data_IF_194652407588
#
_entry.id   IF_194652407588
#
_cell.length_a   1.000
_cell.length_b   1.000
_cell.length_c   1.000
_cell.angle_alpha   90.00
_cell.angle_beta   90.00
_cell.angle_gamma   90.00
#
_symmetry.space_group_name_H-M   'P 1'
#
loop_
_entity.id
_entity.type
_entity.pdbx_description
1 polymer ?
#
# COMPACT_ATOMS: atom_id res chain seq x y z
N UNK A 1 15.35 41.78 0.85
CA UNK A 1 15.76 41.23 1.84
C UNK A 1 16.52 40.85 3.27
N UNK A 2 17.03 42.57 3.15
CA UNK A 2 17.50 43.46 4.70
C UNK A 2 16.91 43.22 5.54
N UNK A 3 14.66 43.72 5.90
CA UNK A 3 13.92 44.05 6.29
C UNK A 3 13.79 42.62 6.96
N UNK A 4 13.75 41.97 6.22
CA UNK A 4 13.21 40.19 6.84
C UNK A 4 13.93 39.73 8.01
N UNK A 5 15.11 39.87 8.20
CA UNK A 5 16.04 39.12 8.96
C UNK A 5 15.68 39.77 10.24
N UNK A 6 15.46 41.39 10.25
CA UNK A 6 15.14 42.11 11.73
C UNK A 6 13.16 42.02 12.45
N UNK A 7 13.03 41.60 11.52
CA UNK A 7 11.47 41.00 12.16
C UNK A 7 11.44 39.06 12.76
N UNK A 8 12.77 38.92 12.86
CA UNK A 8 12.49 37.42 13.33
C UNK A 8 12.82 37.48 15.08
N UNK A 9 13.63 38.73 15.17
CA UNK A 9 14.52 39.00 16.48
C UNK A 9 13.76 39.61 17.35
N UNK A 10 12.35 40.14 17.24
CA UNK A 10 11.34 40.86 17.88
C UNK A 10 10.57 39.58 19.53
N UNK A 11 11.06 40.03 20.82
CA UNK A 11 11.47 39.61 21.61
C UNK A 11 9.66 38.65 22.24
N UNK A 12 8.85 39.59 21.49
CA UNK A 12 7.27 39.25 21.58
C UNK A 12 6.50 37.82 20.58
N UNK A 13 8.16 38.16 19.57
CA UNK A 13 7.18 37.35 18.15
C UNK A 13 7.87 35.68 18.47
N UNK A 14 9.28 35.27 19.24
CA UNK A 14 9.52 34.21 19.86
C UNK A 14 8.66 34.12 20.88
N UNK A 15 8.52 34.36 22.06
CA UNK A 15 7.15 33.94 22.91
C UNK A 15 5.91 33.10 22.25
N UNK A 16 5.32 33.88 21.27
CA UNK A 16 4.32 33.07 20.44
C UNK A 16 4.60 31.98 20.03
N UNK A 17 5.71 31.74 19.53
CA UNK A 17 6.03 30.49 19.16
C UNK A 17 6.24 29.15 20.07
N UNK A 18 7.12 29.61 21.42
CA UNK A 18 7.06 28.73 22.29
C UNK A 18 5.93 28.17 22.98
N UNK A 19 4.59 28.88 23.16
CA UNK A 19 3.42 28.55 23.84
C UNK A 19 2.21 27.42 22.66
N UNK A 20 2.59 27.60 21.39
CA UNK A 20 2.38 26.51 20.30
C UNK A 20 2.99 25.78 20.24
N UNK A 21 4.02 25.21 20.76
CA UNK A 21 4.71 23.90 20.67
C UNK A 21 3.97 22.23 21.51
N UNK A 22 3.09 22.61 22.21
CA UNK A 22 2.21 21.71 22.74
C UNK A 22 0.91 21.35 22.04
N UNK A 23 0.49 20.29 21.71
CA UNK A 23 -0.47 19.37 21.16
C UNK A 23 -0.70 19.87 19.77
N UNK A 24 -1.55 18.75 19.25
CA UNK A 24 -1.26 17.72 17.79
C UNK A 24 -2.35 18.24 16.56
N UNK A 25 -1.98 17.72 15.84
CA UNK A 25 -2.69 17.52 14.45
C UNK A 25 -2.04 18.13 13.16
N UNK A 26 -1.78 17.23 11.92
CA UNK A 26 -2.29 16.97 10.74
C UNK A 26 -1.40 17.83 9.89
N UNK A 27 -0.44 17.75 9.10
CA UNK A 27 0.54 17.98 8.08
C UNK A 27 -0.79 18.43 6.44
N UNK A 28 -2.19 18.32 6.39
CA UNK A 28 -2.84 19.13 5.70
C UNK A 28 -3.09 20.15 6.64
N UNK A 29 -3.14 20.21 7.75
CA UNK A 29 -4.44 21.97 8.32
C UNK A 29 -3.07 22.45 8.42
N UNK A 30 -1.93 22.40 9.19
CA UNK A 30 -0.93 23.52 9.14
C UNK A 30 -0.58 24.56 7.44
N UNK A 31 -0.40 24.01 6.40
CA UNK A 31 -0.24 24.96 5.02
C UNK A 31 -1.57 25.42 5.21
N UNK A 32 -2.87 25.36 5.08
CA UNK A 32 -4.07 25.74 5.56
C UNK A 32 -3.80 27.06 6.29
N UNK A 33 -3.85 26.37 7.91
CA UNK A 33 -4.18 27.40 8.26
C UNK A 33 -3.23 28.55 8.52
N UNK A 34 -1.37 28.01 8.04
CA UNK A 34 -0.36 28.91 8.13
C UNK A 34 -0.73 29.75 7.03
N UNK A 35 -1.16 29.58 5.87
CA UNK A 35 -1.96 30.61 4.77
C UNK A 35 -3.06 31.61 5.39
N UNK A 36 -4.22 30.71 6.29
CA UNK A 36 -4.84 31.63 6.83
C UNK A 36 -4.68 32.78 7.99
N UNK A 37 -3.38 32.33 8.51
CA UNK A 37 -2.73 33.20 9.81
C UNK A 37 -2.09 34.13 8.97
N UNK A 38 -0.88 33.87 7.93
CA UNK A 38 -0.67 34.87 7.12
C UNK A 38 -1.34 35.59 6.40
N UNK A 39 -2.91 35.93 5.97
CA UNK A 39 -3.10 36.09 5.21
C UNK A 39 -4.50 36.91 6.27
N UNK A 40 -4.34 37.06 7.36
CA UNK A 40 -5.21 37.75 8.50
C UNK A 40 -3.83 38.59 8.93
N UNK A 41 -2.35 38.28 9.48
CA UNK A 41 -1.47 38.84 9.61
C UNK A 41 -1.25 39.87 8.73
N UNK A 42 -1.35 39.57 7.39
CA UNK A 42 -1.17 40.45 5.93
C UNK A 42 -2.45 41.75 5.74
N UNK A 43 -3.50 40.90 6.24
CA UNK A 43 -4.80 42.01 6.44
C UNK A 43 -4.39 43.23 6.97
N UNK A 44 -4.09 42.96 8.67
CA UNK A 44 -4.18 43.88 9.43
C UNK A 44 -2.96 44.78 9.55
N UNK A 45 -1.96 44.04 8.79
CA UNK A 45 -0.86 45.17 8.43
C UNK A 45 -1.18 46.41 7.36
N UNK A 46 -2.24 45.84 5.95
CA UNK A 46 -2.63 46.46 5.31
C UNK A 46 -4.16 47.46 5.75
N UNK A 47 -4.52 47.39 6.68
CA UNK A 47 -5.57 48.10 7.33
C UNK A 47 -5.23 49.39 8.54
N UNK A 48 -3.86 49.02 8.49
CA UNK A 48 -3.48 50.24 9.51
C UNK A 48 -2.43 50.86 8.50
N UNK A 49 -1.46 50.59 7.26
CA UNK A 49 -1.18 51.05 6.41
C UNK A 49 -1.38 51.64 5.42
N UNK A 50 -2.86 51.45 5.09
CA UNK A 50 -3.47 51.57 3.88
C UNK A 50 -3.35 53.24 3.66
N UNK A 51 -3.45 54.34 4.79
CA UNK A 51 -3.33 55.70 4.47
C UNK A 51 -1.51 56.21 3.34
N UNK A 52 -1.10 55.16 3.24
CA UNK A 52 0.67 55.38 3.14
C UNK A 52 0.72 54.75 1.34
N UNK A 53 -0.33 54.07 0.85
CA UNK A 53 -0.25 53.53 -0.12
C UNK A 53 -0.68 54.66 -1.66
N UNK A 54 -0.30 54.80 -2.78
CA UNK A 54 -0.65 55.63 -3.84
C UNK A 54 -1.38 54.60 -4.28
N UNK A 55 -2.27 55.01 -5.70
CA UNK A 55 -3.30 54.20 -5.89
C UNK A 55 -2.29 53.19 -7.19
N UNK A 56 -1.56 53.33 -7.56
CA UNK A 56 -0.45 52.45 -8.20
C UNK A 56 -0.13 50.84 -7.43
N UNK A 57 0.06 51.51 -5.71
CA UNK A 57 0.53 50.15 -5.00
C UNK A 57 -0.96 49.15 -4.99
N UNK A 58 -2.14 50.13 -4.66
CA UNK A 58 -3.53 49.11 -4.78
C UNK A 58 -4.01 48.52 -5.95
N UNK A 59 -3.67 48.72 -7.18
CA UNK A 59 -3.17 48.32 -8.21
C UNK A 59 -2.63 47.01 -8.58
N UNK A 60 -1.29 47.01 -8.28
CA UNK A 60 -0.35 46.08 -8.16
C UNK A 60 -0.94 45.17 -6.84
N UNK A 61 -1.09 45.35 -5.64
CA UNK A 61 -2.01 44.75 -4.40
C UNK A 61 -3.26 43.59 -4.72
N UNK A 62 -3.78 44.14 -5.77
CA UNK A 62 -5.02 43.60 -6.26
C UNK A 62 -5.44 42.64 -7.57
N UNK A 63 -3.74 42.82 -8.35
CA UNK A 63 -3.26 41.81 -9.42
C UNK A 63 -2.60 40.42 -8.78
N UNK A 64 -1.70 40.75 -7.68
CA UNK A 64 -1.71 39.71 -6.47
C UNK A 64 -2.27 39.00 -5.80
N UNK A 65 -3.67 39.50 -5.16
CA UNK A 65 -4.43 38.82 -4.54
C UNK A 65 -5.54 38.58 -5.54
N UNK A 66 -5.61 38.61 -6.78
CA UNK A 66 -6.60 37.64 -7.52
C UNK A 66 -5.23 36.70 -8.23
N UNK A 67 -3.99 36.66 -8.52
CA UNK A 67 -3.27 35.99 -8.74
C UNK A 67 -3.05 34.97 -7.78
N UNK A 68 -3.29 34.93 -6.27
CA UNK A 68 -3.46 34.13 -5.04
C UNK A 68 -4.69 33.66 -5.14
N UNK A 69 -6.03 33.90 -5.70
CA UNK A 69 -7.09 33.37 -5.83
C UNK A 69 -7.60 32.43 -7.28
N UNK A 70 -6.51 32.73 -7.60
CA UNK A 70 -6.29 32.01 -9.50
C UNK A 70 -5.24 30.58 -8.96
N UNK A 71 -5.09 30.30 -7.73
CA UNK A 71 -5.08 28.98 -7.35
C UNK A 71 -6.19 28.10 -7.44
N UNK A 72 -6.47 27.82 -8.68
CA UNK A 72 -7.47 27.01 -8.79
C UNK A 72 -7.52 25.73 -8.38
N UNK A 73 -8.37 25.35 -7.10
CA UNK A 73 -8.35 24.49 -6.35
C UNK A 73 -9.05 22.96 -7.75
N UNK A 74 -7.97 22.63 -8.39
CA UNK A 74 -7.87 21.54 -8.83
C UNK A 74 -8.87 20.43 -7.78
N UNK A 75 -9.98 20.13 -7.98
CA UNK A 75 -10.28 18.85 -7.15
C UNK A 75 -9.27 17.57 -7.36
N UNK A 76 -9.02 17.21 -6.69
CA UNK A 76 -7.95 15.87 -7.16
C UNK A 76 -9.06 15.03 -8.08
N UNK A 77 -8.75 14.35 -8.99
CA UNK A 77 -9.14 13.86 -10.00
C UNK A 77 -9.16 12.26 -9.66
N UNK A 78 -10.76 11.92 -9.30
CA UNK A 78 -10.74 10.66 -8.69
C UNK A 78 -11.09 9.37 -10.05
N UNK A 79 -10.38 8.32 -9.67
CA UNK A 79 -10.83 7.19 -10.17
C UNK A 79 -12.13 6.44 -10.44
N UNK A 80 -12.80 6.39 -11.37
CA UNK A 80 -14.14 5.82 -11.31
C UNK A 80 -13.96 4.28 -11.46
N UNK A 81 -12.61 3.60 -11.77
CA UNK A 81 -12.48 1.85 -11.72
C UNK A 81 -11.46 1.65 -10.91
N UNK A 82 -11.12 0.70 -10.17
CA UNK A 82 -9.92 -0.22 -9.68
C UNK A 82 -9.90 -1.78 -10.25
N UNK A 83 -8.83 -1.88 -11.21
CA UNK A 83 -8.35 -3.00 -11.55
C UNK A 83 -7.47 -3.56 -10.78
N UNK A 84 -7.52 -4.72 -9.45
CA UNK A 84 -6.56 -4.88 -8.95
C UNK A 84 -6.41 -6.49 -9.03
N UNK A 85 -4.76 -6.62 -9.16
CA UNK A 85 -3.86 -7.70 -9.60
C UNK A 85 -3.53 -8.03 -7.89
N UNK A 86 -2.71 -9.34 -7.50
CA UNK A 86 -1.99 -10.03 -6.77
C UNK A 86 -2.49 -10.68 -6.03
N UNK A 87 -1.80 -11.68 -4.58
CA UNK A 87 -1.81 -12.12 -3.91
C UNK A 87 -2.95 -11.80 -2.89
N UNK A 88 -2.43 -12.54 -1.46
CA UNK A 88 -3.61 -12.55 -0.08
C UNK A 88 -3.83 -10.87 0.11
N UNK A 89 -2.51 -9.84 -0.05
CA UNK A 89 -2.49 -8.52 0.22
C UNK A 89 -3.38 -7.96 -0.36
N UNK A 90 -3.86 -8.62 -1.36
CA UNK A 90 -5.13 -7.72 -2.33
C UNK A 90 -6.31 -8.45 -2.28
N UNK A 91 -6.68 -9.91 -2.08
CA UNK A 91 -7.53 -10.59 -2.29
C UNK A 91 -8.74 -10.43 -1.90
N UNK A 92 -9.67 -10.02 -2.67
CA UNK A 92 -10.80 -9.96 -1.31
C UNK A 92 -12.29 -10.74 -1.61
N UNK A 93 -11.61 -12.36 -1.81
CA UNK A 93 -12.76 -13.40 -1.86
C UNK A 93 -12.41 -14.94 -2.83
N UNK A 94 -11.46 -14.05 -3.94
CA UNK A 94 -11.49 -15.48 -5.04
C UNK A 94 -11.04 -16.60 -4.95
N UNK A 95 -10.14 -16.43 -3.99
CA UNK A 95 -9.51 -17.84 -3.02
C UNK A 95 -10.45 -18.64 -2.61
N UNK A 96 -11.32 -18.09 -1.49
CA UNK A 96 -12.37 -18.31 -1.22
C UNK A 96 -13.66 -19.16 -2.15
N UNK A 97 -13.59 -18.20 -2.92
CA UNK A 97 -15.00 -18.61 -3.78
C UNK A 97 -14.29 -19.97 -4.49
N UNK A 98 -13.28 -20.44 -5.08
CA UNK A 98 -12.18 -21.45 -5.20
C UNK A 98 -12.18 -22.81 -4.03
N UNK A 99 -12.86 -22.62 -3.35
CA UNK A 99 -12.90 -23.47 -2.36
C UNK A 99 -11.64 -23.60 -0.78
N UNK A 100 -10.97 -22.41 -1.01
CA UNK A 100 -9.48 -22.36 -0.39
C UNK A 100 -9.09 -23.52 0.36
N UNK A 101 -8.64 -24.62 -0.34
CA UNK A 101 -8.70 -25.87 0.31
C UNK A 101 -7.27 -26.24 0.86
N UNK A 102 -6.03 -24.97 0.51
CA UNK A 102 -4.78 -25.31 1.34
C UNK A 102 -5.00 -24.15 2.49
N UNK A 103 -6.22 -23.35 2.80
CA UNK A 103 -6.07 -22.14 4.39
C UNK A 103 -7.52 -22.02 4.18
N UNK A 104 -8.74 -23.33 4.82
CA UNK A 104 -9.76 -23.00 4.74
C UNK A 104 -10.64 -21.87 5.91
N UNK A 105 -9.61 -22.06 7.05
CA UNK A 105 -9.81 -20.81 7.71
C UNK A 105 -10.21 -19.55 7.34
N UNK A 106 -9.84 -19.07 6.39
CA UNK A 106 -10.42 -17.89 5.62
C UNK A 106 -11.49 -17.59 5.45
N UNK A 107 -12.55 -18.89 5.37
CA UNK A 107 -13.80 -18.90 5.25
C UNK A 107 -14.60 -18.97 6.49
N UNK A 108 -14.10 -18.46 7.78
CA UNK A 108 -14.73 -18.51 9.02
C UNK A 108 -14.08 -17.10 9.79
N UNK A 109 -14.82 -16.80 11.04
CA UNK A 109 -13.99 -16.24 11.59
C UNK A 109 -13.11 -16.75 12.74
N UNK A 110 -11.70 -16.01 12.91
CA UNK A 110 -12.02 -14.37 12.82
C UNK A 110 -11.48 -13.80 11.57
N UNK A 111 -11.52 -14.66 10.80
CA UNK A 111 -11.17 -13.48 9.47
C UNK A 111 -12.57 -12.72 9.41
N UNK A 112 -12.04 -10.82 8.83
CA UNK A 112 -13.56 -10.38 9.04
C UNK A 112 -13.95 -9.28 10.31
N UNK A 113 -13.13 -10.01 11.35
CA UNK A 113 -14.16 -10.01 12.65
C UNK A 113 -14.37 -8.67 13.04
N UNK A 114 -13.42 -7.07 12.31
CA UNK A 114 -13.52 -5.80 13.01
C UNK A 114 -14.61 -5.43 11.96
N UNK A 115 -14.42 -4.97 10.56
CA UNK A 115 -14.99 -3.64 9.54
C UNK A 115 -16.26 -4.89 9.35
N UNK A 116 -15.91 -6.27 8.80
CA UNK A 116 -17.04 -7.24 7.68
C UNK A 116 -18.17 -7.47 8.83
N UNK A 117 -17.51 -8.06 10.15
CA UNK A 117 -18.23 -8.96 11.00
C UNK A 117 -18.36 -10.20 10.31
N UNK A 118 -17.92 -10.62 9.56
CA UNK A 118 -18.22 -12.05 8.67
C UNK A 118 -16.67 -12.44 8.10
N UNK A 119 -16.15 -13.42 7.74
CA UNK A 119 -15.67 -13.81 6.78
C UNK A 119 -16.06 -13.29 5.40
N UNK A 120 -14.91 -12.44 4.57
CA UNK A 120 -14.78 -12.50 3.14
C UNK A 120 -14.46 -13.36 2.40
N UNK A 121 -13.06 -13.75 2.79
CA UNK A 121 -12.25 -14.45 1.85
C UNK A 121 -10.48 -12.88 2.08
N UNK A 122 -11.01 -12.18 2.61
CA UNK A 122 -9.49 -11.15 2.64
C UNK A 122 -9.09 -11.72 3.99
N UNK A 123 -7.47 -11.66 3.88
CA UNK A 123 -6.74 -12.14 4.66
C UNK A 123 -6.14 -11.35 5.60
N UNK A 124 -7.10 -10.87 6.98
CA UNK A 124 -7.05 -9.91 7.80
C UNK A 124 -8.86 -9.75 8.37
N UNK A 125 -8.11 -9.31 9.68
CA UNK A 125 -9.28 -8.88 10.73
C UNK A 125 -10.45 -7.68 10.17
N UNK A 126 -9.80 -7.60 8.49
CA UNK A 126 -10.85 -6.11 8.14
C UNK A 126 -10.39 -6.18 6.63
N UNK A 127 -10.22 -5.10 5.98
CA UNK A 127 -10.29 -4.02 4.82
C UNK A 127 -8.71 -4.24 4.97
N UNK A 128 -8.57 -4.69 3.04
CA UNK A 128 -7.08 -4.57 3.22
C UNK A 128 -6.89 -3.35 2.21
N UNK A 129 -5.52 -2.91 1.70
CA UNK A 129 -5.39 -1.65 1.26
C UNK A 129 -5.61 -1.27 0.00
N UNK A 130 -6.41 -2.17 -1.02
CA UNK A 130 -7.09 -1.80 -1.79
C UNK A 130 -8.79 -1.41 -1.60
N UNK A 131 -9.05 -1.90 -0.27
CA UNK A 131 -10.46 -1.33 0.27
C UNK A 131 -10.07 -0.11 0.43
N UNK A 132 -9.16 0.42 1.10
CA UNK A 132 -9.27 1.50 1.30
C UNK A 132 -8.78 2.88 0.34
N UNK A 133 -8.15 2.21 -0.75
CA UNK A 133 -7.98 3.30 -1.97
C UNK A 133 -9.21 3.55 -2.63
N UNK A 134 -10.16 2.09 -2.48
CA UNK A 134 -11.40 2.46 -3.30
C UNK A 134 -12.27 3.26 -2.67
N UNK A 135 -12.50 3.22 -1.28
CA UNK A 135 -13.17 3.89 -0.31
C UNK A 135 -12.95 5.53 -0.27
N UNK A 136 -11.35 5.86 -0.39
CA UNK A 136 -11.18 7.53 -1.32
C UNK A 136 -11.28 7.91 -2.11
N UNK A 137 -11.96 7.32 -3.34
CA UNK A 137 -12.25 7.34 -4.28
C UNK A 137 -13.65 7.26 -4.28
N UNK A 138 -14.27 6.82 -3.75
CA UNK A 138 -15.91 6.77 -3.40
C UNK A 138 -16.22 5.78 -4.22
N UNK A 139 -15.37 4.81 -4.15
CA UNK A 139 -15.94 3.64 -4.96
C UNK A 139 -16.32 2.63 -4.27
N UNK A 140 -17.09 1.36 -4.72
CA UNK A 140 -17.78 0.43 -3.97
C UNK A 140 -16.47 -0.23 -3.53
N UNK A 141 -16.41 -1.40 -2.49
CA UNK A 141 -14.97 -2.53 -2.45
C UNK A 141 -15.63 -3.06 -3.45
N UNK A 142 -13.99 -3.87 -4.50
CA UNK A 142 -14.34 -4.52 -5.00
C UNK A 142 -14.61 -5.63 -5.23
N UNK A 143 -15.40 -6.22 -6.13
CA UNK A 143 -16.32 -7.32 -6.27
C UNK A 143 -14.92 -8.66 -6.82
N UNK A 144 -14.77 -9.77 -6.20
CA UNK A 144 -13.82 -10.53 -6.59
C UNK A 144 -14.35 -11.46 -7.45
N UNK A 145 -13.22 -11.36 -8.57
CA UNK A 145 -13.43 -11.62 -10.13
C UNK A 145 -14.56 -12.80 -10.51
N UNK A 146 -14.29 -14.03 -9.86
CA UNK A 146 -14.50 -15.10 -9.45
C UNK A 146 -16.37 -15.08 -9.46
N UNK A 147 -16.68 -14.11 -8.61
CA UNK A 147 -17.95 -14.26 -7.59
C UNK A 147 -19.29 -13.63 -8.93
N UNK A 148 -20.41 -14.78 -8.67
CA UNK A 148 -21.52 -14.75 -10.30
C UNK A 148 -22.37 -13.88 -9.27
N UNK A 149 -22.81 -12.86 -10.71
CA UNK A 149 -24.11 -11.57 -10.88
C UNK A 149 -23.24 -10.51 -10.02
N UNK A 150 -22.09 -10.10 -10.32
CA UNK A 150 -21.61 -8.62 -9.96
C UNK A 150 -21.49 -8.34 -11.57
N UNK A 151 -21.70 -6.64 -11.23
CA UNK A 151 -21.18 -5.69 -11.77
C UNK A 151 -19.71 -5.04 -11.72
N UNK A 152 -18.76 -5.51 -12.97
CA UNK A 152 -17.66 -4.81 -12.71
C UNK A 152 -17.42 -3.55 -13.32
N UNK A 153 -18.13 -2.80 -13.68
CA UNK A 153 -18.11 -1.41 -14.35
C UNK A 153 -17.51 -0.52 -13.69
N UNK A 154 -17.45 -0.72 -12.00
CA UNK A 154 -16.52 -0.02 -10.78
C UNK A 154 -15.40 -0.37 -10.54
N UNK A 155 -15.04 -1.75 -11.20
CA UNK A 155 -13.89 -2.06 -11.12
C UNK A 155 -14.08 -3.51 -10.61
N UNK A 156 -12.90 -4.73 -10.54
CA UNK A 156 -13.00 -5.87 -10.43
C UNK A 156 -11.49 -6.39 -9.67
N UNK A 157 -11.38 -7.09 -8.89
CA UNK A 157 -10.48 -7.56 -8.13
C UNK A 157 -10.18 -9.62 -8.37
N UNK A 158 -9.01 -9.29 -9.33
CA UNK A 158 -8.55 -10.74 -9.71
C UNK A 158 -7.50 -11.59 -8.83
N UNK A 159 -7.21 -10.76 -8.09
CA UNK A 159 -5.86 -11.11 -6.66
C UNK A 159 -6.43 -12.47 -5.89
N UNK A 160 -5.72 -13.12 -5.70
CA UNK A 160 -5.75 -14.51 -5.41
C UNK A 160 -4.70 -14.94 -4.46
N UNK A 161 -5.03 -15.32 -3.17
CA UNK A 161 -4.46 -15.57 -2.18
C UNK A 161 -3.21 -17.11 -2.56
N UNK A 162 -1.98 -16.91 -2.09
CA UNK A 162 -1.21 -17.84 -2.48
C UNK A 162 -0.58 -17.34 -3.89
N UNK A 163 -1.24 -16.49 -4.89
CA UNK A 163 -0.72 -16.56 -5.91
C UNK A 163 0.76 -15.63 -6.22
N UNK A 164 1.29 -16.40 -7.32
CA UNK A 164 3.18 -15.89 -7.35
C UNK A 164 2.51 -15.59 -8.74
N UNK A 165 3.94 -14.79 -8.77
CA UNK A 165 4.15 -13.81 -10.44
C UNK A 165 4.56 -15.08 -11.24
N UNK A 166 5.43 -16.09 -10.89
CA UNK A 166 5.79 -16.71 -11.67
C UNK A 166 4.81 -18.29 -12.29
N UNK A 167 4.35 -18.81 -12.72
CA UNK A 167 3.59 -20.06 -13.19
C UNK A 167 3.45 -21.22 -12.20
N UNK A 168 2.60 -22.00 -12.25
CA UNK A 168 2.87 -23.23 -11.03
C UNK A 168 4.08 -24.27 -12.06
N UNK A 169 4.44 -23.89 -12.84
CA UNK A 169 5.30 -25.02 -13.84
C UNK A 169 6.55 -24.72 -13.23
N UNK A 170 7.26 -23.46 -13.33
CA UNK A 170 8.17 -23.06 -12.80
C UNK A 170 8.72 -23.84 -11.15
N UNK A 171 7.21 -23.92 -10.16
CA UNK A 171 7.81 -24.64 -9.20
C UNK A 171 7.68 -25.86 -9.10
N UNK A 172 6.79 -26.82 -10.15
CA UNK A 172 7.28 -28.09 -9.96
C UNK A 172 8.73 -28.73 -10.73
N UNK A 173 9.17 -27.75 -11.30
CA UNK A 173 10.58 -27.98 -11.97
C UNK A 173 11.57 -27.73 -10.61
N UNK A 174 11.48 -27.11 -9.98
CA UNK A 174 12.26 -26.55 -8.81
C UNK A 174 11.92 -27.89 -8.01
N UNK A 175 10.81 -28.69 -7.64
CA UNK A 175 10.71 -30.07 -6.81
C UNK A 175 9.63 -29.38 -5.70
N UNK A 176 8.94 -28.29 -5.78
CA UNK A 176 7.97 -27.79 -4.51
C UNK A 176 6.64 -27.54 -5.03
N UNK A 177 6.18 -27.76 -5.89
CA UNK A 177 4.56 -27.73 -6.43
C UNK A 177 4.16 -28.17 -5.86
N UNK A 178 3.99 -28.91 -4.77
CA UNK A 178 2.79 -29.43 -3.93
C UNK A 178 3.07 -28.64 -2.52
N UNK A 179 3.83 -27.53 -2.29
CA UNK A 179 3.64 -26.37 -1.26
C UNK A 179 2.65 -25.56 -1.75
N UNK A 180 2.41 -25.15 -3.05
CA UNK A 180 1.57 -23.94 -3.71
C UNK A 180 0.34 -24.03 -3.31
N UNK A 181 -0.57 -23.04 -2.73
CA UNK A 181 -1.80 -22.56 -2.36
C UNK A 181 -2.87 -23.06 -3.82
N UNK A 182 -2.16 -22.26 -4.68
CA UNK A 182 -3.09 -22.00 -5.60
C UNK A 182 -2.39 -21.91 -7.10
N UNK A 183 -2.64 -22.18 -8.15
CA UNK A 183 -2.46 -22.34 -9.44
C UNK A 183 -2.77 -21.06 -10.24
N UNK A 184 -3.42 -20.24 -9.58
CA UNK A 184 -3.48 -18.66 -10.79
C UNK A 184 -3.06 -17.84 -9.88
N UNK A 185 -1.48 -18.24 -10.78
CA UNK A 185 -0.40 -17.21 -11.02
C UNK A 185 -0.75 -15.64 -11.68
N UNK A 186 0.06 -14.41 -11.30
CA UNK A 186 -0.56 -13.24 -12.47
C UNK A 186 -0.81 -13.27 -14.22
N UNK A 187 -0.03 -14.19 -14.44
CA UNK A 187 -0.78 -14.65 -16.19
C UNK A 187 -2.32 -15.26 -15.91
N UNK A 188 -2.42 -15.98 -15.06
CA UNK A 188 -3.85 -16.15 -15.29
C UNK A 188 -4.56 -14.65 -14.62
N UNK A 189 -4.19 -14.00 -13.76
CA UNK A 189 -5.39 -13.01 -13.71
C UNK A 189 -5.04 -11.99 -14.60
N UNK A 190 -3.70 -11.97 -15.61
CA UNK A 190 -3.75 -11.19 -16.94
C UNK A 190 -4.66 -11.74 -17.67
N UNK A 191 -4.86 -13.24 -17.88
CA UNK A 191 -6.25 -13.72 -18.74
C UNK A 191 -7.34 -13.42 -18.21
N UNK A 192 -8.04 -13.56 -17.00
CA UNK A 192 -9.01 -12.91 -16.64
C UNK A 192 -9.05 -11.70 -17.01
N UNK A 193 -8.47 -10.83 -16.83
CA UNK A 193 -8.65 -9.57 -17.34
C UNK A 193 -8.71 -9.16 -18.87
N UNK A 194 -8.15 -9.81 -19.56
CA UNK A 194 -8.55 -10.01 -20.83
C UNK A 194 -10.21 -10.96 -21.15
N UNK A 195 -10.40 -11.74 -20.74
CA UNK A 195 -11.66 -11.92 -20.72
C UNK A 195 -12.72 -10.83 -20.21
N UNK A 196 -12.71 -10.55 -19.36
CA UNK A 196 -13.31 -9.25 -18.64
C UNK A 196 -13.46 -8.01 -19.35
N UNK A 197 -12.48 -7.43 -20.28
CA UNK A 197 -12.57 -6.17 -20.88
C UNK A 197 -13.59 -6.05 -22.09
N UNK A 198 -14.03 -6.92 -22.96
CA UNK A 198 -14.87 -6.43 -23.96
C UNK A 198 -16.00 -6.53 -22.99
N UNK A 199 -16.10 -6.69 -21.50
CA UNK A 199 -17.51 -6.13 -21.09
C UNK A 199 -17.46 -5.12 -20.34
N UNK A 200 -16.40 -4.43 -20.46
CA UNK A 200 -16.00 -2.83 -19.59
C UNK A 200 -16.38 -1.62 -21.20
N UNK A 201 -15.37 -2.37 -22.04
CA UNK A 201 -15.61 -1.44 -23.27
C UNK A 201 -15.32 -1.95 -24.51
N UNK A 202 -16.26 -1.71 -25.60
CA UNK A 202 -16.04 -2.36 -26.81
C UNK A 202 -15.36 -1.99 -27.97
N UNK A 203 -14.72 -0.41 -28.00
CA UNK A 203 -14.07 0.10 -28.83
C UNK A 203 -12.86 0.65 -28.47
N UNK A 204 -12.11 0.99 -29.65
CA UNK A 204 -10.47 1.74 -28.82
C UNK A 204 -10.96 2.94 -28.17
N UNK A 205 -12.36 3.71 -28.73
CA UNK A 205 -12.44 4.93 -28.46
C UNK A 205 -13.19 5.18 -26.59
N UNK A 206 -13.81 3.64 -26.37
CA UNK A 206 -14.48 3.49 -24.96
C UNK A 206 -13.72 2.90 -24.10
N UNK A 207 -12.49 2.01 -24.66
CA UNK A 207 -11.59 1.72 -23.71
C UNK A 207 -10.54 2.39 -23.41
N UNK A 208 -10.23 3.46 -24.10
CA UNK A 208 -9.44 4.69 -24.16
C UNK A 208 -9.99 5.83 -22.80
N UNK A 209 -11.11 5.60 -22.94
CA UNK A 209 -12.12 6.46 -22.22
C UNK A 209 -12.39 6.07 -20.82
N UNK A 210 -12.62 4.84 -20.62
CA UNK A 210 -12.85 4.22 -19.38
C UNK A 210 -11.33 3.66 -18.40
N UNK A 211 -10.02 3.31 -19.24
CA UNK A 211 -9.18 2.86 -18.51
C UNK A 211 -8.14 4.39 -18.23
N UNK A 212 -8.19 5.65 -19.11
CA UNK A 212 -7.74 6.55 -18.38
C UNK A 212 -8.29 7.47 -17.05
N UNK A 213 -9.68 7.05 -16.73
CA UNK A 213 -9.86 6.71 -15.76
C UNK A 213 -9.77 5.86 -14.57
N UNK A 214 -9.22 4.57 -14.88
CA UNK A 214 -9.07 3.43 -14.33
C UNK A 214 -7.12 3.36 -13.38
N UNK A 215 -7.66 3.00 -12.10
CA UNK A 215 -6.27 2.74 -11.45
C UNK A 215 -6.14 1.00 -11.41
N UNK A 216 -4.66 1.00 -12.00
CA UNK A 216 -4.22 -0.58 -12.25
C UNK A 216 -3.39 -0.83 -10.80
N UNK A 217 -4.12 -1.73 -9.98
CA UNK A 217 -3.12 -1.84 -8.28
C UNK A 217 -2.07 -3.14 -9.35
N UNK A 218 -1.28 -3.53 -9.39
CA UNK A 218 -0.77 -4.39 -9.72
C UNK A 218 0.57 -4.94 -8.19
N UNK A 219 -0.39 -5.60 -7.69
CA UNK A 219 0.23 -6.71 -6.57
C UNK A 219 0.21 -6.31 -5.03
N UNK A 220 0.79 -6.45 -4.27
CA UNK A 220 1.78 -6.82 -4.32
C UNK A 220 1.85 -8.29 -4.76
N UNK A 221 2.55 -8.79 -5.55
CA UNK A 221 2.80 -10.18 -6.29
C UNK A 221 4.10 -10.23 -6.38
N UNK A 222 5.05 -11.42 -6.37
CA UNK A 222 6.68 -11.89 -6.98
C UNK A 222 6.63 -12.24 -4.78
N UNK A 223 6.08 -12.33 -3.44
CA UNK A 223 6.48 -12.58 -2.45
C UNK A 223 5.86 -13.78 -2.22
N UNK A 224 4.89 -14.97 -2.98
CA UNK A 224 5.17 -15.72 -2.89
C UNK A 224 5.97 -16.53 -3.50
N UNK A 225 6.53 -16.04 -4.35
CA UNK A 225 7.69 -16.75 -5.09
C UNK A 225 8.69 -17.09 -4.34
N UNK A 226 9.21 -16.60 -3.58
CA UNK A 226 9.99 -16.75 -2.14
C UNK A 226 9.25 -17.26 -0.94
N UNK A 227 8.22 -17.12 -0.78
CA UNK A 227 7.64 -17.68 0.93
C UNK A 227 7.68 -19.16 0.42
N UNK A 228 6.69 -19.81 -0.55
CA UNK A 228 6.68 -21.57 -1.09
C UNK A 228 8.34 -22.05 -0.90
N UNK A 229 8.86 -21.46 -1.68
CA UNK A 229 10.25 -22.11 -1.58
C UNK A 229 11.18 -22.09 -0.39
N UNK A 230 11.35 -20.58 0.69
CA UNK A 230 11.53 -20.96 1.70
C UNK A 230 11.31 -21.64 2.55
N UNK A 231 9.26 -21.79 2.61
CA UNK A 231 8.26 -22.82 3.71
C UNK A 231 8.92 -24.39 3.12
N UNK A 232 9.32 -24.64 1.92
CA UNK A 232 9.70 -25.96 1.07
C UNK A 232 11.31 -26.01 1.35
N UNK A 233 11.58 -25.18 2.52
CA UNK A 233 13.50 -25.86 2.98
C UNK A 233 14.34 -25.78 1.39
N UNK A 234 14.13 -24.67 0.53
CA UNK A 234 15.07 -24.39 0.06
C UNK A 234 16.03 -22.52 0.90
N UNK A 235 17.26 -22.81 0.26
CA UNK A 235 18.13 -21.79 0.96
C UNK A 235 17.74 -20.61 0.12
N UNK A 236 17.69 -19.42 1.30
CA UNK A 236 17.64 -17.68 0.63
C UNK A 236 19.01 -17.86 -0.80
N UNK A 237 19.79 -18.05 -0.62
CA UNK A 237 20.73 -17.69 -1.81
C UNK A 237 19.99 -18.98 -2.87
N UNK A 238 19.45 -19.47 -2.85
CA UNK A 238 18.81 -20.28 -4.42
C UNK A 238 17.61 -19.16 -4.65
N UNK A 239 16.73 -18.70 -3.52
CA UNK A 239 15.38 -18.04 -3.68
C UNK A 239 15.96 -16.70 -4.59
N UNK A 240 17.52 -16.06 -3.75
CA UNK A 240 17.25 -14.97 -4.30
C UNK A 240 17.89 -14.74 -6.12
N UNK A 241 18.27 -16.38 -6.26
CA UNK A 241 18.91 -16.32 -7.67
C UNK A 241 17.52 -16.57 -8.75
N UNK A 242 15.95 -16.77 -7.98
CA UNK A 242 14.71 -16.49 -8.76
C UNK A 242 14.11 -14.93 -9.58
N UNK A 243 14.61 -14.15 -7.86
CA UNK A 243 14.53 -12.52 -8.20
C UNK A 243 14.32 -11.72 -9.46
N UNK A 244 15.28 -11.98 -10.51
CA UNK A 244 15.43 -11.43 -11.68
C UNK A 244 14.33 -12.10 -12.29
N UNK A 245 14.06 -12.91 -12.37
CA UNK A 245 12.95 -14.25 -13.32
C UNK A 245 11.49 -13.04 -12.28
N UNK A 246 11.32 -13.28 -11.49
CA UNK A 246 10.11 -13.00 -10.44
C UNK A 246 9.47 -11.41 -11.07
N UNK A 247 10.70 -10.39 -10.94
CA UNK A 247 10.46 -9.22 -11.60
C UNK A 247 10.44 -9.09 -12.95
N UNK A 248 10.95 -9.46 -13.72
CA UNK A 248 10.97 -9.58 -15.15
C UNK A 248 9.44 -9.80 -15.55
N UNK A 249 8.89 -11.17 -14.96
CA UNK A 249 7.58 -11.49 -15.00
C UNK A 249 6.62 -10.52 -14.82
N UNK A 250 7.20 -9.91 -13.76
CA UNK A 250 6.21 -9.02 -13.46
C UNK A 250 6.52 -7.45 -14.41
N UNK A 251 7.68 -6.95 -14.60
CA UNK A 251 7.51 -5.87 -15.67
C UNK A 251 6.42 -6.17 -17.05
N UNK A 252 6.92 -7.47 -17.20
CA UNK A 252 6.12 -8.03 -18.48
C UNK A 252 4.75 -8.03 -18.56
N UNK A 253 4.05 -8.47 -16.95
CA UNK A 253 2.22 -7.86 -16.68
C UNK A 253 2.13 -6.62 -16.65
N UNK A 254 3.12 -5.34 -16.08
CA UNK A 254 2.48 -4.05 -16.23
C UNK A 254 2.41 -3.95 -17.71
N UNK A 255 3.63 -4.62 -18.56
CA UNK A 255 4.07 -3.56 -20.32
C UNK A 255 2.83 -4.22 -20.60
N UNK A 256 2.12 -5.66 -20.17
CA UNK A 256 0.79 -6.00 -21.22
C UNK A 256 -0.28 -5.31 -21.09
N UNK A 257 -0.29 -4.78 -19.46
CA UNK A 257 -1.90 -3.74 -19.36
C UNK A 257 -1.37 -2.79 -19.76
N UNK A 258 -0.07 -2.47 -19.60
CA UNK A 258 -0.15 -1.11 -21.01
C UNK A 258 -0.38 -0.62 -21.91
N UNK A 259 0.08 -2.20 -22.73
CA UNK A 259 -0.59 -2.39 -24.46
C UNK A 259 -2.37 -2.57 -24.50
N UNK A 260 -3.10 -2.67 -22.99
CA UNK A 260 -4.15 -2.85 -23.39
C UNK A 260 -4.92 -2.00 -23.02
N UNK A 261 -4.23 -0.41 -22.82
CA UNK A 261 -4.57 0.66 -22.75
C UNK A 261 -4.69 1.43 -21.18
N UNK A 262 -3.76 0.39 -20.15
CA UNK A 262 -3.69 1.05 -19.03
C UNK A 262 -2.90 2.46 -18.98
N UNK A 263 -3.07 3.16 -18.21
CA UNK A 263 -2.22 4.89 -17.76
C UNK A 263 -2.21 4.80 -16.71
N UNK A 264 -2.47 4.32 -15.27
CA UNK A 264 -2.69 4.61 -14.33
C UNK A 264 -2.20 3.48 -13.61
N UNK A 265 -1.18 2.99 -13.19
CA UNK A 265 -0.51 1.91 -12.63
C UNK A 265 0.39 2.21 -11.34
N UNK A 266 -0.09 1.21 -10.30
CA UNK A 266 0.30 1.30 -8.47
C UNK A 266 1.14 0.01 -8.51
N UNK A 267 2.23 -0.25 -8.22
CA UNK A 267 2.94 -1.16 -8.15
C UNK A 267 3.51 -1.25 -6.64
N UNK A 268 3.06 -2.18 -5.95
CA UNK A 268 4.10 -2.20 -4.73
C UNK A 268 4.87 -3.22 -4.86
N UNK A 269 5.70 -2.84 -4.24
CA UNK A 269 7.21 -3.54 -3.59
C UNK A 269 6.59 -4.83 -2.47
N UNK A 270 7.99 -5.72 -2.28
CA UNK A 270 7.67 -6.40 -0.85
C UNK A 270 7.37 -5.85 0.35
N UNK A 271 7.02 -6.27 1.08
CA UNK A 271 7.10 -5.75 2.32
C UNK A 271 8.06 -6.40 3.27
N UNK A 272 8.96 -5.38 4.41
CA UNK A 272 10.08 -5.65 4.89
C UNK A 272 10.16 -7.48 6.15
N UNK A 273 9.48 -8.41 4.96
CA UNK A 273 9.71 -9.72 5.41
C UNK A 273 11.02 -10.16 6.66
N UNK A 274 11.29 -9.62 6.94
CA UNK A 274 12.56 -9.87 8.02
C UNK A 274 11.65 -9.31 9.73
N UNK A 275 10.77 -8.74 9.27
CA UNK A 275 9.79 -8.13 10.75
C UNK A 275 8.25 -8.98 10.89
N UNK A 276 8.02 -10.16 9.73
CA UNK A 276 6.61 -10.72 9.72
C UNK A 276 7.32 -11.76 10.76
N UNK A 277 6.37 -12.37 11.98
CA UNK A 277 6.13 -13.18 12.26
C UNK A 277 6.58 -14.71 11.96
N UNK A 278 6.12 -14.93 10.92
CA UNK A 278 6.35 -16.40 9.70
C UNK A 278 7.97 -16.17 9.92
N UNK A 279 8.69 -15.31 9.58
CA UNK A 279 10.04 -15.49 9.11
C UNK A 279 10.92 -15.80 10.60
N UNK A 280 10.81 -14.48 11.74
CA UNK A 280 11.50 -14.66 13.11
C UNK A 280 10.79 -15.76 13.31
N UNK A 281 9.18 -16.55 13.42
CA UNK A 281 9.87 -18.73 13.62
C UNK A 281 10.78 -18.92 13.21
N UNK A 282 10.72 -19.34 11.70
CA UNK A 282 11.45 -20.24 10.70
C UNK A 282 12.75 -19.75 10.45
N UNK A 283 13.86 -18.54 10.97
CA UNK A 283 14.73 -17.84 10.63
C UNK A 283 15.51 -17.28 11.56
N UNK A 284 15.03 -17.73 12.79
CA UNK A 284 14.86 -17.35 14.49
C UNK A 284 16.73 -18.22 14.61
N UNK A 285 17.67 -17.55 14.89
CA UNK A 285 18.80 -17.69 15.21
C UNK A 285 19.14 -16.78 16.52
N UNK A 286 20.54 -17.29 17.09
CA UNK A 286 20.46 -16.66 18.84
C UNK A 286 21.67 -15.71 18.49
N UNK A 287 22.06 -15.02 17.35
CA UNK A 287 23.58 -14.54 17.05
C UNK A 287 22.39 -12.71 17.38
N UNK A 288 22.41 -12.13 18.08
CA UNK A 288 21.71 -10.90 18.16
C UNK A 288 22.01 -10.07 17.00
N UNK A 289 23.57 -9.97 15.86
CA UNK A 289 23.96 -9.22 15.28
C UNK A 289 23.17 -9.63 13.74
N UNK A 290 22.06 -10.91 13.82
CA UNK A 290 21.44 -11.08 12.68
C UNK A 290 20.18 -10.22 12.57
N UNK A 291 20.05 -9.84 13.90
CA UNK A 291 18.62 -8.59 13.89
C UNK A 291 18.91 -7.23 14.47
N UNK A 292 17.79 -6.44 13.53
CA UNK A 292 18.09 -5.12 13.74
C UNK A 292 17.66 -4.08 15.24
N UNK A 293 18.77 -3.59 15.41
CA UNK A 293 19.01 -3.67 16.84
C UNK A 293 17.54 -2.55 17.55
N UNK A 294 16.99 -1.64 16.41
CA UNK A 294 15.87 -1.22 17.00
C UNK A 294 14.17 -1.42 16.68
N UNK A 295 14.59 -2.63 16.25
CA UNK A 295 12.65 -3.21 15.73
C UNK A 295 12.93 -5.07 15.80
N UNK A 296 14.33 -5.11 16.19
CA UNK A 296 13.94 -6.83 16.12
C UNK A 296 13.89 -7.94 14.97
N UNK A 297 14.16 -7.16 13.88
CA UNK A 297 13.90 -7.24 12.00
C UNK A 297 15.15 -8.08 12.19
N UNK A 298 14.91 -9.65 10.97
CA UNK A 298 15.91 -10.33 10.56
C UNK A 298 16.47 -9.62 9.27
N UNK A 299 17.77 -8.90 9.38
CA UNK A 299 18.04 -8.11 7.97
C UNK A 299 18.57 -8.85 6.96
N UNK A 300 19.19 -10.20 7.02
CA UNK A 300 19.24 -10.88 5.53
C UNK A 300 17.97 -11.11 4.93
N UNK A 301 17.12 -11.03 5.42
CA UNK A 301 15.74 -11.30 5.11
C UNK A 301 15.10 -10.12 4.24
N UNK A 302 15.36 -8.96 4.96
CA UNK A 302 14.86 -7.17 5.16
C UNK A 302 15.34 -6.99 3.66
N UNK A 303 16.94 -7.28 3.85
CA UNK A 303 17.98 -6.86 2.67
C UNK A 303 17.64 -7.71 1.33
N UNK A 304 17.02 -8.62 1.46
CA UNK A 304 16.44 -9.49 0.33
C UNK A 304 15.32 -8.75 -0.27
N UNK A 305 14.25 -8.89 0.39
CA UNK A 305 13.03 -8.19 0.10
C UNK A 305 13.67 -6.68 -0.43
N UNK A 306 14.21 -6.02 -0.06
CA UNK A 306 14.53 -4.68 -0.45
C UNK A 306 15.87 -5.02 -1.90
N UNK A 307 16.30 -6.07 -2.06
CA UNK A 307 17.15 -6.43 -3.38
C UNK A 307 16.32 -6.65 -4.48
N UNK A 308 15.11 -7.11 -3.77
CA UNK A 308 13.59 -7.70 -4.99
C UNK A 308 13.00 -6.24 -5.38
N UNK A 309 12.84 -5.17 -4.01
CA UNK A 309 12.10 -4.00 -4.46
C UNK A 309 13.26 -3.06 -5.65
N UNK A 310 14.70 -2.77 -5.19
CA UNK A 310 15.70 -1.89 -6.00
C UNK A 310 15.28 -3.17 -7.49
N UNK A 311 15.53 -3.92 -7.83
CA UNK A 311 15.09 -4.56 -9.57
C UNK A 311 13.72 -4.00 -9.40
N UNK A 312 12.96 -4.09 -8.83
CA UNK A 312 10.95 -3.61 -9.74
C UNK A 312 11.85 -2.12 -9.68
N UNK A 313 11.88 -1.25 -9.07
CA UNK A 313 12.01 0.11 -9.57
C UNK A 313 12.75 0.39 -10.53
N UNK A 314 13.82 -0.45 -10.91
CA UNK A 314 14.52 -0.28 -11.72
C UNK A 314 13.67 -0.26 -12.66
N UNK A 315 13.54 -1.77 -13.16
CA UNK A 315 12.19 -2.16 -14.30
C UNK A 315 11.43 -1.33 -14.34
N UNK A 316 10.44 -0.99 -13.68
CA UNK A 316 9.47 0.54 -13.45
C UNK A 316 10.34 1.56 -14.12
N UNK A 317 11.19 1.90 -13.59
CA UNK A 317 12.03 3.24 -13.96
C UNK A 317 12.46 2.61 -16.13
N UNK A 318 12.43 1.71 -16.40
CA UNK A 318 12.67 1.38 -17.57
C UNK A 318 11.50 1.46 -18.32
N UNK A 319 10.37 0.48 -17.61
CA UNK A 319 8.74 0.90 -18.37
C UNK A 319 8.50 1.87 -18.59
N UNK A 320 8.87 3.31 -17.88
CA UNK A 320 8.49 4.29 -17.53
C UNK A 320 9.22 5.04 -19.16
N UNK A 321 10.28 4.99 -19.43
CA UNK A 321 11.07 5.00 -20.26
C UNK A 321 10.32 4.71 -21.80
N UNK A 322 10.05 3.78 -21.74
CA UNK A 322 9.03 3.04 -22.90
C UNK A 322 7.58 3.07 -23.16
N UNK A 323 6.81 3.58 -22.08
CA UNK A 323 5.28 4.08 -22.25
C UNK A 323 5.40 5.49 -21.83
N UNK A 324 6.27 6.30 -22.25
CA UNK A 324 5.66 7.52 -21.53
C UNK A 324 4.61 8.28 -20.74
N UNK A 325 3.66 7.73 -21.60
CA UNK A 325 1.93 8.01 -21.69
C UNK A 325 1.71 7.45 -20.23
N UNK A 326 2.05 6.37 -19.63
CA UNK A 326 1.70 5.37 -18.70
C UNK A 326 2.43 6.24 -17.39
N UNK A 327 1.31 6.35 -16.13
CA UNK A 327 2.20 6.75 -14.87
C UNK A 327 2.05 5.09 -14.47
N UNK A 328 3.32 4.88 -13.97
CA UNK A 328 3.41 3.74 -13.25
C UNK A 328 4.03 4.49 -12.26
N UNK A 329 3.34 3.99 -11.23
CA UNK A 329 3.68 4.11 -10.05
C UNK A 329 4.62 3.48 -9.04
N UNK A 330 5.41 3.62 -8.01
CA UNK A 330 6.00 3.06 -7.18
C UNK A 330 5.15 2.86 -6.22
N UNK A 331 4.84 2.03 -5.29
CA UNK A 331 4.65 1.91 -4.09
C UNK A 331 5.37 1.09 -3.11
N UNK A 332 6.04 2.11 -2.09
CA UNK A 332 7.30 1.80 -0.97
C UNK A 332 5.94 0.75 0.21
N UNK A 333 5.60 -0.24 0.15
CA UNK A 333 5.07 -1.08 0.98
C UNK A 333 6.21 -1.22 2.38
N UNK A 334 7.22 -1.71 1.73
CA UNK A 334 8.32 -1.86 2.47
C UNK A 334 8.41 -0.87 3.85
N UNK A 335 9.06 0.68 2.82
CA UNK A 335 9.17 1.79 4.15
C UNK A 335 7.93 2.14 5.09
N UNK A 336 6.70 2.05 4.19
CA UNK A 336 5.63 1.97 5.10
C UNK A 336 5.48 1.19 6.17
N UNK A 337 5.47 -0.17 6.24
CA UNK A 337 5.79 -1.05 7.15
C UNK A 337 6.60 -0.64 8.32
N UNK A 338 8.03 -0.37 7.58
CA UNK A 338 9.36 -0.13 8.25
C UNK A 338 9.17 0.95 9.25
N UNK A 339 8.17 1.90 9.49
CA UNK A 339 7.83 2.71 10.21
C UNK A 339 7.07 2.73 11.75
N UNK A 340 6.18 1.35 11.43
CA UNK A 340 5.53 0.96 12.81
C UNK A 340 6.56 -0.14 13.70
N UNK A 341 7.92 -0.38 12.34
CA UNK A 341 8.78 -1.27 13.56
C UNK A 341 9.76 -0.07 14.34
N UNK A 342 9.83 0.94 13.42
CA UNK A 342 10.89 1.90 14.48
C UNK A 342 9.83 2.66 15.42
N UNK A 343 8.41 3.10 15.24
CA UNK A 343 7.27 4.07 16.15
C UNK A 343 5.93 3.47 16.25
N UNK A 344 6.41 1.87 16.63
CA UNK A 344 4.94 1.11 16.73
C UNK A 344 3.52 1.98 17.49
N UNK A 345 4.36 2.33 18.96
CA UNK A 345 3.26 3.39 19.31
C UNK A 345 2.69 4.56 18.84
N UNK A 346 3.21 5.54 18.33
CA UNK A 346 3.14 6.59 16.99
C UNK A 346 1.55 6.15 16.29
N UNK A 347 1.50 5.05 16.06
CA UNK A 347 0.55 4.51 15.37
C UNK A 347 -0.25 3.51 15.86
N UNK A 348 -0.48 3.81 17.46
CA UNK A 348 -1.28 3.08 18.45
C UNK A 348 -1.07 1.40 17.98
N UNK A 349 -0.33 0.96 17.39
CA UNK A 349 0.44 -0.66 18.28
C UNK A 349 1.20 -0.78 19.37
N UNK A 350 0.39 -0.74 20.39
CA UNK A 350 1.02 -1.03 21.45
C UNK A 350 1.57 -2.21 22.02
N UNK A 351 0.68 -3.00 20.80
CA UNK A 351 1.35 -4.52 21.78
C UNK A 351 2.16 -5.00 20.15
N UNK A 352 2.88 -4.18 19.59
CA UNK A 352 4.56 -4.49 19.22
C UNK A 352 3.85 -4.70 17.80
N UNK A 353 5.21 -4.85 16.91
CA UNK A 353 4.81 -5.31 15.44
C UNK A 353 5.20 -6.75 15.66
N UNK A 354 5.71 -7.03 16.31
CA UNK A 354 6.57 -9.20 16.55
C UNK A 354 5.79 -10.16 16.57
N UNK A 355 4.58 -9.61 17.28
CA UNK A 355 3.79 -10.91 17.37
C UNK A 355 2.67 -10.78 16.35
N UNK A 356 2.04 -11.74 16.31
CA UNK A 356 0.37 -11.95 15.52
C UNK A 356 -0.57 -11.89 16.06
N UNK A 357 -1.45 -11.24 16.14
CA UNK A 357 -2.76 -10.81 17.24
C UNK A 357 -3.29 -12.27 17.21
N UNK A 358 -3.35 -12.97 15.84
CA UNK A 358 -3.88 -14.51 15.79
C UNK A 358 -3.18 -15.44 15.59
N UNK A 359 -3.34 -16.78 16.33
CA UNK A 359 -2.61 -17.31 16.38
C UNK A 359 -2.31 -18.48 17.20
N UNK A 360 -1.18 -19.67 17.02
CA UNK A 360 -1.16 -20.66 18.33
C UNK A 360 0.54 -20.54 19.06
N UNK A 361 0.66 -19.54 20.00
CA UNK A 361 1.76 -19.24 20.42
C UNK A 361 2.77 -19.08 20.25
N UNK A 362 4.08 -19.65 21.06
CA UNK A 362 5.62 -19.12 20.84
C UNK A 362 5.55 -17.92 20.87
N UNK A 363 7.05 -17.82 21.18
CA UNK A 363 7.60 -16.19 20.97
C UNK A 363 6.99 -15.23 20.12
N UNK A 364 6.45 -15.37 18.82
CA UNK A 364 5.51 -14.02 18.36
C UNK A 364 4.22 -14.86 17.96
N UNK A 365 3.79 -15.68 18.62
CA UNK A 365 2.56 -16.31 18.66
C UNK A 365 2.06 -16.89 17.05
N UNK A 366 3.23 -17.64 16.56
CA UNK A 366 2.93 -17.98 15.23
C UNK A 366 3.03 -19.67 14.89
N UNK A 367 2.37 -20.54 14.85
CA UNK A 367 2.89 -21.75 14.36
C UNK A 367 2.54 -21.84 13.00
N UNK A 368 2.94 -22.74 12.29
CA UNK A 368 2.70 -23.01 10.76
C UNK A 368 2.05 -24.22 10.45
N UNK A 369 1.37 -25.21 11.41
CA UNK A 369 1.05 -25.96 11.70
C UNK A 369 -0.65 -25.57 12.74
N UNK A 370 0.00 -24.67 13.30
CA UNK A 370 -1.57 -24.08 13.64
C UNK A 370 -2.14 -23.09 13.71
N UNK A 371 -2.39 -22.60 12.02
CA UNK A 371 -2.37 -21.49 12.03
C UNK A 371 -3.85 -20.44 12.62
N UNK A 372 -4.08 -19.54 12.53
CA UNK A 372 -4.99 -18.24 12.99
C UNK A 372 -6.44 -19.13 12.56
N UNK A 373 -7.34 -19.26 13.49
CA UNK A 373 -8.62 -19.92 12.93
C UNK A 373 -8.40 -21.09 13.00
N UNK A 374 -7.77 -21.84 13.10
CA UNK A 374 -7.31 -23.61 13.60
C UNK A 374 -7.57 -23.68 15.24
N UNK A 375 -8.18 -24.91 15.72
CA UNK A 375 -8.08 -25.59 17.01
C UNK A 375 -6.88 -25.04 17.73
N UNK A 376 -6.80 -24.75 18.92
CA UNK A 376 -6.01 -23.75 19.60
C UNK A 376 -5.29 -22.55 19.28
N UNK A 377 -6.00 -22.20 18.31
CA UNK A 377 -5.61 -20.31 17.94
C UNK A 377 -6.54 -19.67 18.49
N UNK A 378 -5.50 -18.49 19.09
CA UNK A 378 -6.19 -17.79 20.02
C UNK A 378 -6.06 -15.94 19.39
N UNK A 379 -7.33 -15.32 19.23
CA UNK A 379 -7.42 -14.05 19.04
C UNK A 379 -6.86 -12.71 19.62
N UNK A 380 -5.90 -11.93 19.88
CA UNK A 380 -5.69 -10.87 20.71
C UNK A 380 -7.10 -10.05 21.33
N UNK A 381 -7.27 -9.15 22.03
CA UNK A 381 -8.44 -8.67 22.27
C UNK A 381 -8.91 -7.75 21.83
N UNK A 382 -7.84 -7.00 21.34
CA UNK A 382 -8.03 -5.39 20.01
C UNK A 382 -6.69 -5.40 19.14
N UNK A 383 -6.99 -6.48 17.73
CA UNK A 383 -6.48 -6.04 16.76
C UNK A 383 -6.04 -4.96 15.83
N UNK A 384 -6.81 -3.61 16.55
CA UNK A 384 -5.80 -2.61 16.44
C UNK A 384 -4.71 -1.27 17.18
N UNK A 385 -4.39 -2.93 17.76
CA UNK A 385 -2.96 -2.42 18.43
C UNK A 385 -1.98 -3.42 18.17
N UNK A 386 -2.23 -4.32 16.96
CA UNK A 386 -0.88 -4.83 16.64
C UNK A 386 -1.14 -4.64 15.08
N UNK A 387 0.45 -4.89 14.79
CA UNK A 387 0.80 -4.94 12.73
C UNK A 387 0.36 -5.94 12.07
N UNK A 388 0.60 -7.43 12.72
CA UNK A 388 0.93 -8.61 12.11
C UNK A 388 -1.06 -9.27 12.47
N UNK A 389 -1.40 -9.57 11.51
CA UNK A 389 -2.54 -10.07 11.98
C UNK A 389 -2.72 -11.81 12.22
N UNK A 390 -2.37 -12.77 10.99
CA UNK A 390 -1.96 -13.86 11.36
C UNK A 390 -0.12 -14.64 11.52
N UNK A 391 0.33 -13.35 11.42
CA UNK A 391 1.75 -13.63 11.27
C UNK A 391 2.55 -13.81 9.97
N UNK A 392 1.87 -13.68 8.72
CA UNK A 392 1.66 -13.03 7.44
C UNK A 392 1.31 -12.01 7.01
N UNK A 393 0.19 -11.82 6.87
CA UNK A 393 -0.94 -10.64 6.96
C UNK A 393 -0.56 -9.67 8.26
N UNK A 394 -1.47 -8.44 7.30
CA UNK A 394 -1.07 -7.43 8.48
C UNK A 394 -2.68 -6.90 9.40
N UNK A 395 -2.81 -6.39 10.30
CA UNK A 395 -4.32 -6.06 10.59
C UNK A 395 -5.09 -4.75 9.70
N UNK A 396 -6.41 -4.41 9.65
CA UNK A 396 -6.78 -3.73 8.85
C UNK A 396 -6.43 -2.25 9.72
N UNK A 397 -5.57 -2.20 10.77
CA UNK A 397 -5.21 -1.17 11.32
C UNK A 397 -3.96 -0.40 10.47
N UNK A 398 -3.08 -1.50 10.45
CA UNK A 398 -1.52 -1.70 9.66
C UNK A 398 -1.82 -1.34 7.92
N UNK A 399 -2.55 -2.04 7.57
CA UNK A 399 -3.50 -1.46 6.19
C UNK A 399 -3.65 -0.27 6.38
N UNK A 400 -5.02 -0.15 6.96
CA UNK A 400 -5.37 1.61 7.16
C UNK A 400 -4.30 2.84 6.93
N UNK A 401 -3.32 2.38 7.41
CA UNK A 401 -1.95 3.44 7.66
C UNK A 401 -1.44 3.29 6.41
N UNK A 402 -1.23 1.96 5.93
CA UNK A 402 -0.57 1.65 4.43
C UNK A 402 -0.74 2.76 3.47
N UNK A 403 -2.19 2.62 3.70
CA UNK A 403 -3.57 3.24 2.63
C UNK A 403 -3.20 4.78 2.87
N UNK A 404 -3.03 5.27 4.20
CA UNK A 404 -2.75 6.66 4.15
C UNK A 404 -1.71 7.46 3.74
N UNK A 405 -0.57 6.56 3.91
CA UNK A 405 0.80 6.82 3.28
C UNK A 405 1.37 6.86 1.72
N UNK A 406 0.19 5.98 1.18
CA UNK A 406 0.00 5.90 -0.15
C UNK A 406 -0.68 7.18 -0.46
N UNK A 407 -2.05 7.20 -0.31
CA UNK A 407 -2.74 8.50 -0.61
C UNK A 407 -2.16 9.78 -0.66
N UNK A 408 -1.66 10.27 0.65
CA UNK A 408 -0.87 11.32 1.04
C UNK A 408 0.50 11.64 0.53
N UNK A 409 0.88 10.33 -0.21
CA UNK A 409 2.27 10.33 -1.45
C UNK A 409 3.69 10.26 -0.73
N UNK A 410 3.32 10.10 0.93
CA UNK A 410 4.64 9.34 1.61
C UNK A 410 5.57 8.61 0.92
N UNK A 411 4.83 7.15 0.64
CA UNK A 411 5.08 5.89 0.53
C UNK A 411 5.36 5.83 -1.51
N UNK A 412 4.84 6.82 -2.21
CA UNK A 412 4.79 6.47 -3.26
C UNK A 412 6.09 7.48 -4.38
N UNK A 413 6.34 7.29 -4.90
CA UNK A 413 7.49 7.79 -5.92
C UNK A 413 6.95 9.07 -6.93
N UNK A 414 5.49 8.19 -7.32
CA UNK A 414 4.94 9.76 -8.10
C UNK A 414 3.30 9.86 -7.28
N UNK A 415 2.81 10.97 -7.56
CA UNK A 415 1.74 11.30 -6.30
C UNK A 415 0.38 10.15 -6.94
N UNK A 416 -0.06 9.38 -6.00
CA UNK A 416 -1.42 8.50 -6.83
C UNK A 416 -2.35 9.09 -7.39
N UNK A 417 -2.71 10.71 -6.45
CA UNK A 417 -4.23 11.20 -6.85
C UNK A 417 -3.20 12.66 -7.29
N UNK A 418 -3.85 13.37 -8.35
CA UNK A 418 -3.63 14.17 -9.23
C UNK A 418 -4.75 15.62 -8.88
#
# INVERSE_FOLDING_TARGET
MPLFLNFLQHPTIAQAFDHVAGVEAEQKVKNGYLLLLNAIVYSIWLERNYRRFNTKDLTLLSFFIISFFHFSHSSPQKFTSILSFGNSLADTGNFLITGAVAFPYVGHLPYGITYFHHPTGRFSDGRLVVDFIAESQDLPLLPPYLASNKNFRQGANFAVAGATALDPAFFQEIGIGGTLWTNYSLSTQLRWFDELKPSLCKTPLECSEYFKKSLFLVGEIGGNDCNFPLVAGKSLAEVTSFVPKVVQTIAEAIERLTDRGAVNLLVPGNLPIGCLPLYLTLFATMEKEDYDDRNWCLKKLNNFARYHNELLKSSIEQLRKKHPQARIIYADYYGALLRFAHSPRHFGFYSGTQKACCGSGGLYNFNLTAPCGSVGSHVCKDPSTYVSWDGIHLTEAAYRHIAIGLLDGSFTDLPLII
#
